data_IF_059456856753
#
_entry.id   IF_059456856753
#
_cell.length_a   1.000
_cell.length_b   1.000
_cell.length_c   1.000
_cell.angle_alpha   90.00
_cell.angle_beta   90.00
_cell.angle_gamma   90.00
#
_symmetry.space_group_name_H-M   'P 1'
#
loop_
_entity.id
_entity.type
_entity.pdbx_description
1 polymer ?
#
# COMPACT_ATOMS: atom_id res chain seq x y z
N UNK A 1 9.74 -83.51 18.14
CA UNK A 1 9.98 -82.95 16.46
C UNK A 1 8.85 -82.11 16.10
N UNK A 2 8.87 -81.13 15.82
CA UNK A 2 8.02 -80.28 14.84
C UNK A 2 8.24 -79.01 14.81
N UNK A 3 9.06 -79.13 14.24
CA UNK A 3 9.44 -77.43 13.46
C UNK A 3 8.81 -76.62 12.83
N UNK A 4 8.06 -75.27 13.29
CA UNK A 4 7.23 -74.55 12.88
C UNK A 4 8.22 -73.20 12.22
N UNK A 5 7.61 -73.33 10.76
CA UNK A 5 8.34 -72.71 9.61
C UNK A 5 7.82 -71.16 10.42
N UNK A 6 8.15 -69.72 10.41
CA UNK A 6 8.21 -68.25 10.46
C UNK A 6 8.31 -67.96 8.69
N UNK A 7 6.65 -67.85 8.46
CA UNK A 7 6.27 -66.99 6.89
C UNK A 7 6.55 -65.72 6.98
N UNK A 8 7.71 -64.99 6.61
CA UNK A 8 7.79 -63.81 6.54
C UNK A 8 6.85 -63.16 5.38
N UNK A 9 5.86 -62.09 6.09
CA UNK A 9 4.76 -61.35 5.51
C UNK A 9 5.11 -60.04 5.51
N UNK A 10 5.12 -59.03 4.81
CA UNK A 10 4.56 -57.70 4.81
C UNK A 10 5.73 -56.72 5.08
N UNK A 11 6.20 -56.18 3.88
CA UNK A 11 6.61 -55.25 3.22
C UNK A 11 6.28 -54.19 3.88
N UNK A 12 7.09 -52.80 3.51
CA UNK A 12 7.09 -51.52 4.17
C UNK A 12 5.53 -50.76 3.31
N UNK A 13 4.40 -50.64 4.21
CA UNK A 13 3.59 -50.07 3.67
C UNK A 13 3.95 -48.73 4.10
N UNK A 14 3.91 -48.04 2.47
CA UNK A 14 4.10 -46.67 1.97
C UNK A 14 2.85 -45.78 2.83
N UNK A 15 3.10 -45.15 3.35
CA UNK A 15 1.91 -43.97 3.82
C UNK A 15 1.42 -43.33 2.49
N UNK A 16 -0.02 -43.27 2.41
CA UNK A 16 -0.42 -42.23 1.33
C UNK A 16 0.68 -40.95 1.14
N UNK A 17 0.48 -40.25 0.47
CA UNK A 17 1.17 -38.41 0.82
C UNK A 17 0.31 -37.88 1.08
N UNK A 18 0.67 -36.79 2.24
CA UNK A 18 -0.40 -36.00 2.87
C UNK A 18 -0.53 -34.89 1.87
N UNK A 19 -2.01 -34.52 1.79
CA UNK A 19 -2.21 -33.96 0.31
C UNK A 19 -2.56 -32.22 1.14
N UNK A 20 -1.00 -31.59 1.55
CA UNK A 20 -1.34 -30.56 1.72
C UNK A 20 -2.32 -29.34 0.97
N UNK A 21 -2.93 -28.44 1.69
CA UNK A 21 -4.11 -27.94 0.85
C UNK A 21 -2.77 -26.85 0.07
N UNK A 22 -3.60 -26.40 -0.87
CA UNK A 22 -2.47 -25.57 -1.85
C UNK A 22 -3.05 -23.62 -1.32
N UNK A 23 -1.34 -23.30 -1.20
CA UNK A 23 -2.00 -22.25 -0.34
C UNK A 23 -2.67 -21.50 -1.31
N UNK A 24 -3.53 -20.06 -0.57
CA UNK A 24 -3.90 -19.25 -0.99
C UNK A 24 -2.82 -18.37 -2.10
N UNK A 25 -3.58 -17.93 -3.46
CA UNK A 25 -2.86 -17.50 -4.53
C UNK A 25 -3.44 -16.18 -4.02
N UNK A 26 -2.98 -15.34 -3.38
CA UNK A 26 -3.12 -13.69 -2.76
C UNK A 26 -2.50 -13.09 -4.56
N UNK A 27 -2.82 -12.44 -5.63
CA UNK A 27 -2.70 -11.83 -6.40
C UNK A 27 -2.47 -10.11 -6.04
N UNK A 28 -1.30 -9.90 -5.78
CA UNK A 28 -0.86 -8.41 -5.78
C UNK A 28 -0.67 -7.57 -7.16
N UNK A 29 -1.51 -6.54 -7.18
CA UNK A 29 -1.05 -5.64 -7.95
C UNK A 29 0.20 -4.36 -7.41
N UNK A 30 1.22 -4.15 -8.22
CA UNK A 30 2.30 -3.00 -8.11
C UNK A 30 2.57 -2.35 -9.02
N UNK A 31 2.19 -0.84 -8.91
CA UNK A 31 2.54 -0.26 -9.75
C UNK A 31 4.18 0.06 -9.70
N UNK A 32 4.89 -0.03 -10.50
CA UNK A 32 5.96 0.23 -10.55
C UNK A 32 6.35 1.33 -11.39
N UNK A 33 6.48 2.61 -10.46
CA UNK A 33 6.70 3.75 -11.34
C UNK A 33 8.82 4.01 -11.27
N UNK A 34 8.77 4.13 -12.72
CA UNK A 34 9.76 5.19 -12.62
C UNK A 34 10.44 6.40 -12.51
N UNK A 35 11.30 7.04 -11.46
CA UNK A 35 11.58 8.09 -11.17
C UNK A 35 11.98 8.91 -12.54
N UNK A 36 11.14 9.76 -13.36
CA UNK A 36 11.48 10.80 -14.07
C UNK A 36 11.90 11.89 -13.88
N UNK A 37 13.33 11.56 -14.25
CA UNK A 37 14.79 13.13 -14.31
C UNK A 37 14.16 14.06 -14.14
N UNK A 38 14.33 15.19 -13.71
CA UNK A 38 14.02 16.49 -13.45
C UNK A 38 13.90 17.40 -14.71
N UNK A 39 13.52 17.33 -15.74
CA UNK A 39 13.42 18.56 -16.84
C UNK A 39 11.96 19.29 -17.03
N UNK A 40 12.47 20.49 -17.06
CA UNK A 40 11.49 21.64 -16.35
C UNK A 40 10.64 21.60 -17.75
N UNK A 41 9.66 21.74 -17.35
CA UNK A 41 8.04 22.09 -17.22
C UNK A 41 7.73 22.19 -19.18
N UNK A 42 6.58 21.85 -19.65
CA UNK A 42 6.20 21.57 -20.41
C UNK A 42 4.45 20.87 -20.75
N UNK A 43 3.43 21.37 -20.85
CA UNK A 43 1.99 21.17 -21.05
C UNK A 43 1.79 19.59 -21.50
N UNK A 44 1.10 18.98 -21.16
CA UNK A 44 0.13 17.86 -21.82
C UNK A 44 -0.60 16.81 -21.38
N UNK A 45 -1.87 17.07 -20.55
CA UNK A 45 -3.18 16.02 -20.13
C UNK A 45 -4.30 16.48 -19.68
N UNK A 46 -5.06 16.88 -20.08
CA UNK A 46 -6.43 16.93 -20.03
C UNK A 46 -6.95 16.12 -19.60
N UNK A 47 -7.14 16.40 -18.30
CA UNK A 47 -8.90 15.35 -17.72
C UNK A 47 -9.91 16.45 -16.84
N UNK A 48 -10.78 16.50 -17.15
CA UNK A 48 -12.00 16.93 -17.56
C UNK A 48 -12.15 17.67 -15.74
N UNK A 49 -12.10 18.89 -15.79
CA UNK A 49 -12.45 19.68 -14.87
C UNK A 49 -12.32 19.49 -13.27
N UNK A 50 -11.19 18.55 -13.25
CA UNK A 50 -10.87 17.95 -11.16
C UNK A 50 -9.56 17.60 -11.97
N UNK A 51 -8.96 18.31 -12.77
CA UNK A 51 -7.31 18.06 -13.06
C UNK A 51 -6.27 19.26 -12.86
N UNK A 52 -6.12 19.81 -11.69
CA UNK A 52 -5.18 20.12 -11.29
C UNK A 52 -4.28 19.65 -10.86
N UNK A 53 -3.01 19.37 -11.24
CA UNK A 53 -2.22 18.37 -10.61
C UNK A 53 -1.63 18.89 -9.52
N UNK A 54 -1.80 18.56 -8.24
CA UNK A 54 -1.55 19.55 -6.74
C UNK A 54 -0.29 19.91 -7.16
N UNK A 55 0.33 21.13 -6.79
CA UNK A 55 1.39 22.03 -6.75
C UNK A 55 2.37 21.22 -6.30
N UNK A 56 2.21 20.39 -5.46
CA UNK A 56 3.60 19.45 -4.78
C UNK A 56 3.26 17.99 -5.22
N UNK A 57 2.56 17.79 -6.13
CA UNK A 57 2.86 16.71 -6.57
C UNK A 57 2.54 15.43 -5.67
N UNK A 58 2.22 13.77 -5.99
CA UNK A 58 1.78 12.84 -5.18
C UNK A 58 2.94 12.68 -4.01
N UNK A 59 1.99 12.61 -3.01
CA UNK A 59 2.63 11.55 -1.50
C UNK A 59 2.18 10.52 -1.45
N UNK A 60 3.13 9.91 -1.08
CA UNK A 60 2.59 8.32 0.02
C UNK A 60 2.13 8.30 1.15
N UNK A 61 1.06 7.79 1.80
CA UNK A 61 0.95 7.49 2.76
C UNK A 61 2.28 6.54 3.41
N UNK A 62 3.00 6.73 4.44
CA UNK A 62 4.08 5.79 5.04
C UNK A 62 3.57 5.48 6.55
N UNK A 63 2.75 5.56 7.09
CA UNK A 63 2.06 5.45 8.40
C UNK A 63 0.89 4.84 8.64
N UNK A 64 0.36 3.93 9.23
CA UNK A 64 -1.16 4.06 9.66
C UNK A 64 -1.69 5.49 10.02
N UNK A 65 -2.97 5.44 9.06
CA UNK A 65 -3.80 6.87 9.16
C UNK A 65 -4.44 7.23 10.76
N UNK A 66 -4.13 8.39 11.62
CA UNK A 66 -4.77 8.05 12.60
C UNK A 66 -5.67 9.57 12.71
N UNK A 67 -7.54 9.13 12.48
CA UNK A 67 -8.10 10.00 12.64
C UNK A 67 -8.89 10.48 13.54
N UNK A 68 -8.69 12.06 13.92
CA UNK A 68 -9.20 12.60 14.83
C UNK A 68 -10.54 13.22 14.46
N UNK A 69 -11.60 13.85 15.38
CA UNK A 69 -12.32 14.81 15.30
C UNK A 69 -12.01 15.85 14.67
N UNK A 70 -12.36 16.20 13.81
CA UNK A 70 -11.94 17.21 12.60
C UNK A 70 -10.65 17.38 11.83
N UNK A 71 -9.90 16.49 12.41
CA UNK A 71 -8.59 16.04 11.90
C UNK A 71 -8.00 14.66 11.37
N UNK A 72 -6.84 14.97 10.64
CA UNK A 72 -6.47 13.88 10.08
C UNK A 72 -4.87 13.86 10.38
N UNK A 73 -4.24 12.88 11.20
CA UNK A 73 -2.86 13.20 11.21
C UNK A 73 -2.15 12.28 9.77
N UNK A 74 -1.49 12.37 9.47
CA UNK A 74 -1.30 11.56 7.71
C UNK A 74 0.94 11.68 8.19
N UNK A 75 1.41 10.47 7.55
CA UNK A 75 2.71 10.68 7.32
C UNK A 75 3.07 10.67 6.36
N UNK A 76 3.73 11.01 5.31
CA UNK A 76 3.61 11.39 3.62
C UNK A 76 5.01 11.12 3.26
N UNK A 77 5.25 10.11 2.28
CA UNK A 77 6.59 10.56 1.78
C UNK A 77 6.20 11.26 0.21
N UNK A 78 6.89 12.78 0.50
CA UNK A 78 6.74 13.51 -0.70
C UNK A 78 7.31 13.28 -1.51
N UNK A 79 7.14 13.81 -2.91
CA UNK A 79 8.23 13.19 -4.22
C UNK A 79 9.58 13.78 -3.98
N UNK A 80 9.90 14.92 -3.24
CA UNK A 80 11.31 15.29 -2.74
C UNK A 80 12.08 14.41 -2.25
N UNK A 81 11.50 13.03 -1.62
CA UNK A 81 12.10 12.25 -0.74
C UNK A 81 12.18 12.58 0.94
N UNK A 82 11.52 14.17 0.93
CA UNK A 82 11.14 14.15 2.33
C UNK A 82 9.66 13.14 3.25
N UNK A 83 9.91 13.13 3.83
CA UNK A 83 8.99 12.56 5.31
C UNK A 83 8.48 13.53 6.08
N UNK A 84 7.56 13.83 5.26
CA UNK A 84 6.36 14.71 5.97
C UNK A 84 5.16 14.43 7.51
N UNK A 85 5.48 15.14 8.51
CA UNK A 85 3.89 14.25 8.96
C UNK A 85 3.15 15.59 8.92
N UNK A 86 1.58 15.72 8.58
CA UNK A 86 0.72 16.74 8.09
C UNK A 86 -0.71 16.57 9.23
N UNK A 87 -1.00 17.59 9.44
CA UNK A 87 -2.79 17.95 9.90
C UNK A 87 -3.64 18.20 8.82
N UNK A 88 -3.90 16.89 8.37
CA UNK A 88 -5.05 17.41 7.43
C UNK A 88 -6.49 18.09 7.96
N UNK A 89 -7.22 19.04 7.42
CA UNK A 89 -8.28 20.03 8.37
C UNK A 89 -9.20 20.24 6.96
N UNK A 90 -10.33 19.83 7.46
CA UNK A 90 -11.30 20.05 5.98
C UNK A 90 -11.38 21.94 5.44
N UNK A 91 -11.08 22.79 7.27
CA UNK A 91 -10.94 24.34 6.91
C UNK A 91 -9.36 24.43 6.05
N UNK A 92 -8.66 23.86 6.73
CA UNK A 92 -7.24 24.30 5.45
C UNK A 92 -6.79 24.04 4.43
N UNK A 93 -7.08 22.72 4.10
CA UNK A 93 -6.98 21.72 2.94
C UNK A 93 -7.97 21.80 2.10
N UNK A 94 -9.65 22.10 2.23
CA UNK A 94 -10.51 21.93 1.52
C UNK A 94 -10.85 20.50 1.92
N UNK A 95 -12.52 20.29 2.01
CA UNK A 95 -13.42 19.29 2.09
C UNK A 95 -13.23 18.04 1.33
N UNK A 96 -12.31 18.45 -0.21
CA UNK A 96 -12.47 17.09 -0.75
C UNK A 96 -11.14 16.13 -0.43
N UNK A 97 -9.86 16.92 -0.38
CA UNK A 97 -8.76 16.45 0.33
C UNK A 97 -9.23 15.66 2.23
N UNK A 98 -9.69 15.98 2.46
CA UNK A 98 -9.93 15.78 4.04
C UNK A 98 -10.73 14.71 4.29
N UNK A 99 -11.78 14.06 2.97
CA UNK A 99 -12.31 13.30 3.03
C UNK A 99 -11.14 11.90 2.45
N UNK A 100 -10.89 11.97 1.16
CA UNK A 100 -10.21 11.16 1.17
C UNK A 100 -8.98 10.76 2.00
N UNK A 101 -8.28 12.09 2.69
CA UNK A 101 -7.62 11.63 3.41
C UNK A 101 -7.75 10.51 5.23
N UNK A 102 -8.73 10.66 4.66
CA UNK A 102 -9.70 10.02 6.23
C UNK A 102 -9.70 8.60 5.44
N UNK A 103 -10.07 8.40 4.27
CA UNK A 103 -10.68 7.24 3.71
C UNK A 103 -9.37 6.67 3.44
N UNK A 104 -8.11 7.02 3.30
CA UNK A 104 -7.32 6.78 3.08
C UNK A 104 -6.34 5.80 4.08
N UNK A 105 -5.38 4.71 3.61
CA UNK A 105 -4.44 3.52 4.19
C UNK A 105 -3.19 3.49 4.26
N UNK A 106 -2.50 2.85 4.80
CA UNK A 106 -1.42 2.82 4.52
C UNK A 106 -0.84 2.42 3.21
N UNK A 107 0.06 3.06 2.73
CA UNK A 107 0.37 2.40 0.92
C UNK A 107 -0.35 3.67 0.02
N UNK A 108 -1.22 4.03 0.47
CA UNK A 108 -2.24 4.99 -0.28
C UNK A 108 -1.67 6.32 -1.13
N UNK A 109 -1.67 6.71 -2.20
CA UNK A 109 -1.15 8.51 -3.00
C UNK A 109 -2.16 8.74 -2.50
N UNK A 110 -2.10 10.27 -1.91
CA UNK A 110 -2.82 11.41 -1.95
C UNK A 110 -1.95 12.65 -1.75
N UNK A 111 -2.85 13.57 -3.21
CA UNK A 111 -2.08 15.10 -3.17
C UNK A 111 -1.41 15.71 -2.20
N UNK A 112 -0.35 15.88 -2.54
CA UNK A 112 0.54 16.68 -1.71
C UNK A 112 -0.09 17.75 -1.08
N UNK A 113 -0.47 17.98 0.28
CA UNK A 113 -1.02 18.77 1.24
C UNK A 113 0.08 19.77 0.81
N UNK A 114 -0.15 20.96 0.49
CA UNK A 114 0.51 22.44 0.37
C UNK A 114 0.22 23.01 1.69
N UNK A 115 1.43 22.59 2.66
CA UNK A 115 1.13 23.50 3.89
C UNK A 115 2.09 24.32 3.63
N UNK A 116 1.56 25.43 4.01
CA UNK A 116 1.98 26.72 4.23
C UNK A 116 2.66 26.13 5.01
N UNK A 117 4.09 25.96 5.54
CA UNK A 117 4.98 26.02 6.29
C UNK A 117 5.22 26.76 7.25
N UNK A 118 4.57 26.41 8.29
CA UNK A 118 4.30 27.29 9.70
C UNK A 118 5.53 26.67 10.77
N UNK A 119 6.46 27.48 10.87
CA UNK A 119 7.34 27.45 11.93
C UNK A 119 7.51 26.81 13.39
#
# INVERSE_FOLDING_TARGET
HTGRHWVILGGPHRAPPLKLPSPPRELLSFLIARRGAATKSSEGAEASSEGALPQGGWARVTAPVRPRPRRVHLSLCCPDGALRRTVVTAARHGRPLYRQARASRWGDLLPAPVDDVTP
#
